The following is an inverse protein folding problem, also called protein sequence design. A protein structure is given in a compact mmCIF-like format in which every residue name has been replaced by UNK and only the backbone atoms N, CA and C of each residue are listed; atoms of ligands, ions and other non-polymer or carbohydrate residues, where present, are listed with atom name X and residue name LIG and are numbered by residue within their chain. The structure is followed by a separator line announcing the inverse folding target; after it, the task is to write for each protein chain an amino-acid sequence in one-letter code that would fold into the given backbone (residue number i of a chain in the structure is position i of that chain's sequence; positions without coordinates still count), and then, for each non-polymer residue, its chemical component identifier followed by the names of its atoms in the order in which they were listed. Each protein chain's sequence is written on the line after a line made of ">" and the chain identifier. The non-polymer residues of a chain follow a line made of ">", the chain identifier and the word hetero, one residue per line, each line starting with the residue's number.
data_IF_578472192061
#
_entry.id   IF_578472192061
#
_cell.length_a   1.000
_cell.length_b   1.000
_cell.length_c   1.000
_cell.angle_alpha   90.00
_cell.angle_beta   90.00
_cell.angle_gamma   90.00
#
_symmetry.space_group_name_H-M   'P 1'
#
loop_
_entity.id
_entity.type
_entity.pdbx_description
1 polymer ?
#
# COMPACT_ATOMS: atom_id res chain seq x y z
N UNK A 1 55.95 23.43 17.94
CA UNK A 1 55.88 23.07 19.00
C UNK A 1 56.25 21.41 19.52
N UNK A 2 55.10 20.76 18.03
CA UNK A 2 54.84 19.13 18.00
C UNK A 2 56.44 18.29 17.95
N UNK A 3 56.99 18.85 17.07
CA UNK A 3 58.10 18.58 16.87
C UNK A 3 59.06 18.73 17.79
N UNK A 4 59.18 19.50 18.71
CA UNK A 4 59.84 19.14 20.03
C UNK A 4 59.43 18.18 21.04
N UNK A 5 58.09 17.89 20.83
CA UNK A 5 57.37 17.33 22.22
C UNK A 5 57.91 16.03 21.44
N UNK A 6 57.86 15.79 19.73
CA UNK A 6 58.45 14.40 19.96
C UNK A 6 59.81 13.72 20.04
N UNK A 7 60.67 14.98 19.63
CA UNK A 7 61.82 14.94 20.10
C UNK A 7 62.35 14.41 21.49
N UNK A 8 61.52 14.74 21.86
CA UNK A 8 61.58 15.04 23.86
C UNK A 8 60.99 13.66 23.88
N UNK A 9 59.85 13.17 23.31
CA UNK A 9 59.40 11.84 23.75
C UNK A 9 60.18 10.37 23.21
N UNK A 10 60.80 10.99 22.09
CA UNK A 10 61.65 10.14 21.39
C UNK A 10 63.31 9.62 22.89
N UNK A 11 63.55 11.06 23.45
CA UNK A 11 64.89 10.91 23.81
C UNK A 11 64.74 10.56 25.24
N UNK A 12 63.32 10.76 26.14
CA UNK A 12 63.25 10.62 27.29
C UNK A 12 61.89 9.38 27.55
N UNK A 13 61.22 9.12 26.67
CA UNK A 13 59.60 8.31 27.05
C UNK A 13 59.76 7.04 27.34
N UNK A 14 59.50 6.63 28.20
CA UNK A 14 59.61 5.10 29.18
C UNK A 14 58.49 4.49 27.64
N UNK A 15 58.78 2.85 27.59
CA UNK A 15 58.18 1.87 26.76
C UNK A 15 56.11 2.24 27.32
N UNK A 16 55.35 2.53 26.38
CA UNK A 16 54.28 2.26 26.86
C UNK A 16 53.11 1.47 26.46
N UNK A 17 52.46 1.06 26.59
CA UNK A 17 50.64 0.27 25.85
C UNK A 17 49.89 1.02 25.33
N UNK A 18 49.72 0.67 23.96
CA UNK A 18 48.67 1.14 23.49
C UNK A 18 47.74 0.24 22.62
N UNK A 19 46.89 0.26 22.80
CA UNK A 19 45.41 -0.04 22.33
C UNK A 19 45.12 0.04 20.87
N UNK A 20 45.65 -1.07 20.11
CA UNK A 20 45.66 -0.84 18.53
C UNK A 20 44.50 -1.97 17.82
N UNK A 21 43.52 -1.75 16.86
CA UNK A 21 42.74 -3.03 16.52
C UNK A 21 42.71 -3.80 17.97
N UNK A 22 42.06 -3.38 18.49
CA UNK A 22 41.79 -4.81 19.96
C UNK A 22 43.08 -5.15 20.91
N UNK A 23 44.53 -5.32 19.92
CA UNK A 23 45.35 -5.53 20.65
C UNK A 23 46.42 -4.81 21.17
N UNK A 24 46.95 -5.16 22.45
CA UNK A 24 47.82 -4.06 23.67
C UNK A 24 49.22 -4.45 22.39
N UNK A 25 49.66 -3.18 22.17
CA UNK A 25 51.02 -3.55 21.54
C UNK A 25 51.69 -2.34 22.26
N UNK A 26 53.49 -3.02 23.40
CA UNK A 26 54.25 -2.30 23.93
C UNK A 26 54.68 -1.86 22.39
N UNK A 27 54.84 0.26 22.49
CA UNK A 27 55.06 0.84 21.80
C UNK A 27 56.51 1.28 22.39
N UNK A 28 57.74 1.18 22.05
CA UNK A 28 59.05 1.90 22.37
C UNK A 28 59.27 3.38 21.82
N UNK A 29 59.43 4.21 21.77
CA UNK A 29 59.34 5.62 21.61
C UNK A 29 61.20 5.68 20.83
N UNK A 30 62.00 5.12 21.67
CA UNK A 30 63.42 5.41 21.23
C UNK A 30 63.28 5.06 19.76
N UNK A 31 62.62 3.88 19.31
CA UNK A 31 62.41 3.54 17.97
C UNK A 31 62.19 4.08 17.15
N UNK A 32 61.94 5.40 17.57
CA UNK A 32 60.77 6.13 16.00
C UNK A 32 61.53 6.97 15.09
N UNK A 33 61.09 7.19 14.04
CA UNK A 33 62.32 7.73 12.94
C UNK A 33 62.78 9.04 12.97
N UNK A 34 63.90 9.38 13.17
CA UNK A 34 64.38 10.61 13.37
C UNK A 34 63.73 11.47 12.46
N UNK A 35 63.17 11.44 11.41
CA UNK A 35 62.50 12.44 10.70
C UNK A 35 61.00 11.75 10.38
N UNK A 36 59.61 12.08 11.00
CA UNK A 36 58.47 11.43 10.60
C UNK A 36 57.97 12.98 9.14
N UNK A 37 56.78 11.86 8.26
CA UNK A 37 56.36 12.85 7.84
C UNK A 37 55.04 12.99 8.29
N UNK A 38 54.67 14.68 9.26
CA UNK A 38 53.82 15.05 9.93
C UNK A 38 52.97 15.76 8.91
N UNK A 39 51.52 15.43 8.88
CA UNK A 39 50.67 16.00 8.25
C UNK A 39 50.16 16.68 9.33
N UNK A 40 50.13 17.96 9.79
CA UNK A 40 49.38 18.66 11.28
C UNK A 40 47.74 18.90 10.81
N UNK A 41 46.80 18.41 11.05
CA UNK A 41 45.49 19.31 10.99
C UNK A 41 45.14 19.51 12.15
N UNK A 42 45.26 21.20 12.51
CA UNK A 42 44.54 21.48 13.44
C UNK A 42 43.25 21.94 13.36
N UNK A 43 42.03 20.91 13.59
CA UNK A 43 40.81 21.41 13.98
C UNK A 43 40.84 22.55 14.55
N UNK A 44 39.84 24.02 13.79
CA UNK A 44 39.50 24.93 14.25
C UNK A 44 38.03 24.45 15.03
N UNK A 45 38.11 24.21 16.54
CA UNK A 45 37.38 23.69 17.74
C UNK A 45 35.85 23.98 17.30
N UNK A 46 35.34 24.73 16.68
CA UNK A 46 34.63 25.19 15.87
C UNK A 46 33.17 23.77 15.48
N UNK A 47 32.34 23.44 16.19
CA UNK A 47 30.82 22.72 15.72
C UNK A 47 30.78 22.13 14.77
N UNK A 48 31.56 21.81 13.78
CA UNK A 48 31.45 21.18 12.53
C UNK A 48 31.61 19.77 12.89
N UNK A 49 31.69 18.97 14.35
CA UNK A 49 31.27 17.63 14.36
C UNK A 49 30.06 17.25 13.84
N UNK A 50 29.22 17.62 14.32
CA UNK A 50 28.03 17.03 13.31
C UNK A 50 28.04 17.63 11.76
N UNK A 51 28.69 18.13 10.90
CA UNK A 51 28.53 18.11 9.57
C UNK A 51 29.65 17.21 9.09
N UNK A 52 30.63 16.92 10.32
CA UNK A 52 31.94 15.94 9.56
C UNK A 52 31.35 14.60 9.30
N UNK A 53 30.14 14.06 10.60
CA UNK A 53 28.90 13.13 10.72
C UNK A 53 28.17 13.24 9.63
N UNK A 54 27.53 14.27 9.21
CA UNK A 54 26.58 14.36 8.15
C UNK A 54 27.70 13.95 6.76
N UNK A 55 28.91 14.33 6.81
CA UNK A 55 29.26 14.22 5.12
C UNK A 55 29.71 12.52 5.33
N UNK A 56 30.06 12.06 6.24
CA UNK A 56 30.58 10.77 5.97
C UNK A 56 29.33 9.22 6.67
N UNK A 57 28.20 10.23 6.74
CA UNK A 57 26.88 9.21 6.57
C UNK A 57 27.21 9.40 5.23
N UNK A 58 26.83 10.16 4.35
CA UNK A 58 26.21 10.34 2.98
C UNK A 58 27.35 9.47 2.11
N UNK A 59 28.85 9.85 2.84
CA UNK A 59 30.23 8.97 1.93
C UNK A 59 29.48 7.32 2.13
N UNK A 60 28.83 7.28 3.36
CA UNK A 60 28.45 5.68 3.79
C UNK A 60 27.71 5.06 2.87
N UNK A 61 26.68 5.61 2.67
CA UNK A 61 25.55 5.63 1.69
C UNK A 61 25.94 5.21 0.39
N UNK A 62 27.14 6.09 -0.63
CA UNK A 62 27.49 6.26 -1.65
C UNK A 62 28.54 4.69 -1.66
N UNK A 63 29.53 4.38 -0.44
CA UNK A 63 30.10 3.22 -0.62
C UNK A 63 29.56 2.07 -0.30
N UNK A 64 28.31 2.04 0.24
CA UNK A 64 27.16 0.88 0.15
C UNK A 64 26.60 0.85 -1.13
N UNK A 65 25.98 1.61 -1.94
CA UNK A 65 25.66 1.61 -3.47
C UNK A 65 27.21 0.94 -4.51
N UNK A 66 28.21 1.51 -3.90
CA UNK A 66 29.54 1.16 -4.73
C UNK A 66 29.64 -0.61 -3.98
N UNK A 67 29.34 -0.75 -3.04
CA UNK A 67 29.42 -2.07 -2.65
C UNK A 67 28.92 -2.81 -3.44
N UNK A 68 27.55 -3.01 -4.04
CA UNK A 68 26.93 -3.48 -4.57
C UNK A 68 27.23 -3.68 -6.59
N UNK A 69 27.85 -2.74 -6.99
CA UNK A 69 28.85 -2.63 -8.32
C UNK A 69 30.32 -3.01 -8.11
N UNK A 70 30.38 -3.36 -6.81
CA UNK A 70 31.77 -4.14 -6.46
C UNK A 70 32.94 -2.96 -6.70
N UNK A 71 32.89 -1.68 -6.61
CA UNK A 71 33.74 -0.50 -6.62
C UNK A 71 33.84 -0.36 -5.32
N UNK A 72 33.89 -0.89 -4.12
CA UNK A 72 33.98 -0.45 -2.48
C UNK A 72 34.22 -1.70 -1.90
N UNK A 73 34.99 -1.98 -1.23
CA UNK A 73 35.43 -3.43 -0.53
C UNK A 73 34.76 -3.00 0.91
N UNK A 74 34.69 -4.06 1.73
CA UNK A 74 34.38 -4.49 3.10
C UNK A 74 35.69 -3.76 3.72
N UNK A 75 36.49 -3.51 3.81
CA UNK A 75 37.67 -3.06 4.25
C UNK A 75 37.56 -1.43 3.96
N UNK A 76 36.96 -0.72 3.37
CA UNK A 76 36.92 0.69 2.71
C UNK A 76 35.34 0.93 3.92
N UNK A 77 34.25 0.11 3.47
CA UNK A 77 32.83 0.38 4.48
C UNK A 77 33.34 0.71 6.01
N UNK A 78 34.32 -0.19 6.10
CA UNK A 78 34.48 -0.68 8.07
C UNK A 78 35.23 0.86 8.03
N UNK A 79 36.47 1.29 7.10
CA UNK A 79 36.99 2.64 7.33
C UNK A 79 36.08 3.54 7.98
N UNK A 80 34.91 4.02 6.96
CA UNK A 80 34.07 4.65 6.95
C UNK A 80 33.39 4.96 8.27
N UNK A 81 32.59 3.47 8.36
CA UNK A 81 32.33 3.12 9.73
C UNK A 81 32.92 3.67 11.11
N UNK A 82 34.40 3.36 11.19
CA UNK A 82 35.30 3.42 12.07
C UNK A 82 35.25 5.28 12.16
N UNK A 83 34.97 5.53 11.26
CA UNK A 83 35.29 7.09 11.26
C UNK A 83 34.31 7.94 11.75
N UNK A 84 33.25 7.29 11.18
CA UNK A 84 31.92 7.89 12.62
C UNK A 84 31.98 7.85 13.72
N UNK A 85 32.04 6.11 14.14
CA UNK A 85 32.44 6.20 15.52
C UNK A 85 33.46 7.12 16.32
N UNK A 86 34.69 7.69 15.68
CA UNK A 86 35.53 8.29 16.19
C UNK A 86 34.81 9.40 15.82
N UNK A 87 34.31 10.07 14.93
CA UNK A 87 33.91 11.69 15.20
C UNK A 87 32.32 11.91 16.09
N UNK A 88 31.76 10.69 16.62
CA UNK A 88 30.22 10.94 17.33
C UNK A 88 31.01 10.81 18.67
N UNK A 89 32.50 10.54 19.28
CA UNK A 89 33.28 10.00 20.18
C UNK A 89 32.63 9.35 21.49
N UNK A 90 31.45 7.89 20.90
CA UNK A 90 30.94 7.47 21.62
C UNK A 90 31.90 6.03 22.08
N UNK A 91 33.25 5.90 21.83
CA UNK A 91 33.91 4.59 21.71
C UNK A 91 35.01 3.85 20.47
N UNK A 92 35.39 3.11 20.57
CA UNK A 92 36.26 2.68 19.86
C UNK A 92 35.90 2.14 18.55
N UNK A 93 35.74 2.39 17.40
CA UNK A 93 34.99 1.43 16.26
C UNK A 93 35.47 0.13 16.46
N UNK A 94 35.90 -0.83 16.95
CA UNK A 94 35.87 -1.86 16.82
C UNK A 94 34.81 -2.94 17.87
N UNK A 95 34.68 -1.86 18.59
CA UNK A 95 33.47 -2.06 19.65
C UNK A 95 32.06 -2.14 19.10
N UNK A 96 32.00 -1.78 18.01
CA UNK A 96 30.67 -1.42 16.69
C UNK A 96 30.68 -2.32 15.53
N UNK A 97 31.87 -1.98 15.44
CA UNK A 97 31.98 -2.87 13.58
C UNK A 97 33.17 -3.91 14.20
N UNK A 98 32.82 -4.79 13.37
CA UNK A 98 33.86 -6.19 12.92
C UNK A 98 34.99 -5.55 12.01
N UNK A 99 36.79 -5.72 12.19
CA UNK A 99 37.70 -5.27 11.37
C UNK A 99 37.76 -6.24 10.28
N UNK A 100 37.14 -6.20 9.04
CA UNK A 100 37.02 -7.74 7.86
C UNK A 100 39.05 -7.53 8.15
N UNK A 101 39.81 -7.28 8.51
CA UNK A 101 41.43 -7.36 7.80
C UNK A 101 41.64 -8.42 9.16
N UNK A 102 40.65 -8.10 10.73
CA UNK A 102 41.00 -9.14 11.71
C UNK A 102 39.91 -10.20 11.97
N UNK A 103 39.03 -9.69 11.30
CA UNK A 103 37.70 -11.07 10.91
C UNK A 103 38.75 -12.57 10.79
N UNK A 104 38.49 -13.49 11.86
CA UNK A 104 39.02 -15.06 11.51
C UNK A 104 38.06 -15.54 10.61
N UNK A 105 39.35 -16.28 9.59
CA UNK A 105 38.27 -16.60 8.23
C UNK A 105 37.16 -16.87 8.23
N UNK A 106 36.22 -16.35 7.68
CA UNK A 106 34.53 -16.26 7.55
C UNK A 106 34.34 -18.01 7.96
N UNK A 107 34.07 -18.81 8.88
CA UNK A 107 33.35 -19.55 9.07
C UNK A 107 32.19 -20.01 7.69
N UNK A 108 32.29 -20.91 6.82
CA UNK A 108 31.73 -20.95 5.67
C UNK A 108 30.47 -20.41 5.44
N UNK A 109 30.12 -19.20 4.99
CA UNK A 109 28.96 -18.92 4.21
C UNK A 109 27.91 -19.85 4.47
N UNK A 110 26.72 -19.69 5.13
CA UNK A 110 25.80 -20.64 5.14
C UNK A 110 25.53 -20.80 4.38
N UNK A 111 25.65 -22.39 3.79
CA UNK A 111 25.19 -22.87 2.44
C UNK A 111 24.45 -22.34 1.38
N UNK A 112 24.70 -22.01 0.01
CA UNK A 112 23.75 -21.13 -0.99
C UNK A 112 22.42 -21.90 -0.77
N UNK A 113 21.87 -23.04 -0.17
CA UNK A 113 20.62 -23.87 0.14
C UNK A 113 20.08 -23.16 1.36
N UNK A 114 20.77 -22.19 2.03
CA UNK A 114 20.08 -21.61 3.61
C UNK A 114 19.57 -20.56 2.75
N UNK A 115 20.22 -19.88 2.27
CA UNK A 115 20.08 -18.39 1.27
C UNK A 115 19.10 -18.62 0.27
N UNK A 116 18.88 -19.80 -0.30
CA UNK A 116 17.91 -19.84 -1.39
C UNK A 116 16.77 -20.28 -0.58
N UNK A 117 16.64 -21.53 0.56
CA UNK A 117 15.30 -21.81 1.81
C UNK A 117 14.80 -20.35 2.24
N UNK A 118 15.86 -19.39 2.54
CA UNK A 118 15.12 -17.96 3.06
C UNK A 118 14.58 -17.06 2.25
N UNK A 119 14.93 -17.22 1.18
CA UNK A 119 14.27 -16.54 -0.17
C UNK A 119 12.78 -16.83 -0.61
N UNK A 120 12.97 -18.58 -0.44
CA UNK A 120 12.00 -19.18 -0.84
C UNK A 120 10.58 -18.88 0.18
N UNK A 121 11.13 -19.18 1.57
CA UNK A 121 10.00 -18.59 2.73
C UNK A 121 9.50 -17.30 2.52
N UNK A 122 11.05 -16.53 1.76
CA UNK A 122 9.83 -15.07 2.12
C UNK A 122 9.01 -14.99 0.99
N UNK A 123 9.59 -15.47 -0.04
CA UNK A 123 8.88 -15.75 -1.46
C UNK A 123 7.75 -16.33 -1.38
N UNK A 124 7.35 -17.31 -0.60
CA UNK A 124 6.17 -18.00 -0.11
C UNK A 124 5.29 -17.24 0.69
N UNK A 125 5.81 -16.75 1.69
CA UNK A 125 5.09 -15.58 2.31
C UNK A 125 4.35 -14.84 1.55
N UNK A 126 5.37 -14.06 1.08
CA UNK A 126 5.00 -12.75 -0.11
C UNK A 126 3.37 -13.55 -1.06
N UNK A 127 3.71 -14.43 -1.30
CA UNK A 127 2.33 -15.80 -1.90
C UNK A 127 1.25 -15.76 -1.38
N UNK A 128 1.92 -16.18 -0.18
CA UNK A 128 0.23 -16.39 0.88
C UNK A 128 -0.14 -15.04 1.16
N UNK A 129 0.42 -14.18 1.48
CA UNK A 129 0.02 -12.45 1.89
C UNK A 129 -1.20 -12.08 0.42
N UNK A 130 -0.44 -12.39 -0.68
CA UNK A 130 -1.10 -11.96 -1.74
C UNK A 130 -2.23 -12.79 -2.22
N UNK A 131 -2.42 -13.98 -1.91
CA UNK A 131 -3.22 -14.77 -2.00
C UNK A 131 -4.85 -14.48 -1.01
N UNK A 132 -4.42 -14.46 0.37
CA UNK A 132 -5.20 -13.75 1.08
C UNK A 132 -5.85 -12.38 0.87
N UNK A 133 -5.21 -11.43 -0.03
CA UNK A 133 -5.90 -10.45 -0.03
C UNK A 133 -6.84 -10.65 -1.04
N UNK A 134 -6.24 -11.33 -2.15
CA UNK A 134 -6.89 -11.66 -3.58
C UNK A 134 -8.48 -12.49 -3.66
N UNK A 135 -8.35 -13.31 -2.24
CA UNK A 135 -9.74 -14.12 -1.88
C UNK A 135 -10.59 -13.07 -1.22
N UNK A 136 -9.68 -12.34 -0.16
CA UNK A 136 -11.01 -11.24 0.22
C UNK A 136 -11.65 -10.38 -0.72
N UNK A 137 -10.46 -9.74 -2.04
CA UNK A 137 -11.32 -9.05 -2.70
C UNK A 137 -12.48 -9.85 -3.58
N UNK A 138 -11.60 -11.10 -3.83
CA UNK A 138 -12.86 -12.15 -4.48
C UNK A 138 -14.19 -12.09 -3.97
N UNK A 139 -14.01 -12.01 -1.98
CA UNK A 139 -15.00 -12.53 -1.50
C UNK A 139 -15.76 -11.42 -1.68
N UNK A 140 -15.31 -10.09 -1.08
CA UNK A 140 -15.90 -8.85 -1.08
C UNK A 140 -16.60 -8.30 -2.00
N UNK A 141 -16.16 -8.69 -3.81
CA UNK A 141 -16.66 -8.76 -5.04
C UNK A 141 -17.72 -9.53 -5.38
N UNK A 142 -17.43 -10.70 -4.95
CA UNK A 142 -18.71 -11.56 -4.62
C UNK A 142 -20.23 -11.19 -3.71
N UNK A 143 -20.01 -11.02 -3.09
CA UNK A 143 -20.87 -10.18 -1.93
C UNK A 143 -21.62 -8.89 -2.76
N UNK A 144 -20.93 -7.85 -2.88
CA UNK A 144 -21.15 -6.68 -3.75
C UNK A 144 -22.51 -6.89 -5.19
N UNK A 145 -21.89 -8.37 -6.02
CA UNK A 145 -22.42 -8.82 -6.95
C UNK A 145 -23.66 -9.21 -6.24
N UNK A 146 -24.19 -9.88 -4.97
CA UNK A 146 -24.96 -10.69 -4.84
C UNK A 146 -25.97 -9.85 -4.10
N UNK A 147 -25.67 -8.58 -3.84
CA UNK A 147 -26.36 -7.64 -3.05
C UNK A 147 -26.65 -6.87 -4.20
N UNK A 148 -26.08 -6.10 -5.44
CA UNK A 148 -26.64 -5.88 -6.56
C UNK A 148 -27.49 -6.56 -6.96
N UNK A 149 -27.34 -7.95 -7.29
CA UNK A 149 -28.70 -8.96 -7.90
C UNK A 149 -29.67 -9.12 -6.90
N UNK A 150 -29.73 -9.08 -5.83
CA UNK A 150 -31.20 -8.88 -4.90
C UNK A 150 -31.34 -7.53 -5.00
N UNK A 151 -31.11 -6.42 -5.45
CA UNK A 151 -31.83 -5.04 -5.34
C UNK A 151 -32.29 -4.68 -6.78
N UNK A 152 -31.46 -5.76 -7.85
CA UNK A 152 -31.96 -5.68 -9.04
C UNK A 152 -33.21 -6.43 -9.21
N UNK A 153 -33.34 -7.47 -8.59
CA UNK A 153 -34.31 -8.37 -8.13
C UNK A 153 -35.46 -7.92 -7.68
N UNK A 154 -35.43 -6.77 -6.22
CA UNK A 154 -36.41 -6.14 -6.14
C UNK A 154 -36.97 -5.25 -6.81
N UNK A 155 -36.24 -4.48 -6.99
CA UNK A 155 -36.34 -3.43 -8.38
C UNK A 155 -37.42 -4.08 -9.34
N UNK A 156 -36.92 -5.18 -9.54
CA UNK A 156 -37.47 -5.59 -10.91
C UNK A 156 -38.92 -5.93 -10.09
N UNK A 157 -38.86 -6.62 -9.38
CA UNK A 157 -40.51 -6.82 -8.75
C UNK A 157 -41.62 -6.15 -8.10
N UNK A 158 -40.79 -4.81 -7.88
CA UNK A 158 -41.67 -3.73 -7.87
C UNK A 158 -41.80 -3.17 -8.79
N UNK A 159 -41.62 -2.71 -9.65
CA UNK A 159 -41.56 -2.64 -11.50
C UNK A 159 -43.07 -3.40 -11.49
N UNK A 160 -42.80 -4.88 -11.72
CA UNK A 160 -43.80 -5.85 -12.27
C UNK A 160 -45.36 -5.64 -11.43
N UNK A 161 -44.79 -5.30 -9.56
CA UNK A 161 -46.12 -4.92 -9.31
C UNK A 161 -46.64 -3.24 -9.66
N UNK A 162 -45.62 -2.66 -9.42
CA UNK A 162 -46.20 -0.91 -10.11
C UNK A 162 -47.07 -1.44 -11.41
N UNK A 163 -46.66 -2.29 -12.33
CA UNK A 163 -47.17 -2.39 -13.61
C UNK A 163 -48.69 -3.23 -13.48
N UNK A 164 -47.83 -4.22 -12.68
CA UNK A 164 -49.72 -5.14 -12.55
C UNK A 164 -50.99 -3.77 -11.68
N UNK A 165 -50.45 -3.48 -11.10
CA UNK A 165 -51.37 -2.44 -10.33
C UNK A 165 -51.36 -1.50 -11.48
N UNK A 166 -51.01 -0.49 -12.07
CA UNK A 166 -51.69 0.33 -13.33
C UNK A 166 -52.27 -0.43 -14.17
N UNK A 167 -52.14 -1.78 -14.85
CA UNK A 167 -52.99 -2.57 -15.85
C UNK A 167 -54.22 -2.72 -15.26
N UNK A 168 -54.27 -3.40 -13.76
CA UNK A 168 -55.53 -3.31 -13.38
C UNK A 168 -56.43 -2.43 -13.29
N UNK A 169 -56.02 -1.18 -12.71
CA UNK A 169 -56.60 -0.06 -12.36
C UNK A 169 -56.74 0.54 -14.14
N UNK A 170 -56.33 0.50 -14.92
CA UNK A 170 -56.92 0.66 -15.97
C UNK A 170 -57.70 -0.33 -17.03
N UNK A 171 -57.97 -1.69 -16.27
CA UNK A 171 -58.83 -2.72 -16.53
C UNK A 171 -60.27 -2.39 -16.09
N UNK A 172 -59.99 -1.91 -15.07
CA UNK A 172 -61.19 -1.08 -14.42
C UNK A 172 -62.06 -0.07 -14.65
N UNK A 173 -61.32 1.11 -15.00
CA UNK A 173 -61.60 2.39 -15.97
C UNK A 173 -62.27 1.83 -16.97
N UNK A 174 -61.58 0.80 -17.98
CA UNK A 174 -62.01 0.32 -18.95
C UNK A 174 -63.34 -0.34 -18.80
N UNK A 175 -63.88 -1.04 -17.96
CA UNK A 175 -65.05 -2.08 -17.22
C UNK A 175 -66.18 -1.03 -17.30
N UNK A 176 -65.59 0.05 -16.28
CA UNK A 176 -66.97 0.82 -15.99
C UNK A 176 -66.74 1.89 -17.43
N UNK A 177 -66.38 2.30 -18.17
CA UNK A 177 -66.57 3.29 -18.71
C UNK A 177 -67.17 2.15 -20.16
N UNK A 178 -66.70 0.92 -20.36
CA UNK A 178 -68.09 -0.02 -21.12
C UNK A 178 -69.34 -0.23 -20.64
N UNK A 179 -69.92 0.31 -19.53
CA UNK A 179 -70.79 -0.45 -18.39
C UNK A 179 -71.23 0.70 -18.75
N UNK A 180 -70.75 2.12 -18.35
CA UNK A 180 -71.28 3.51 -18.71
C UNK A 180 -72.35 4.05 -20.14
N UNK A 181 -70.95 3.39 -21.33
CA UNK A 181 -71.87 3.29 -22.42
C UNK A 181 -72.51 2.44 -22.84
N UNK A 182 -73.00 0.87 -22.53
CA UNK A 182 -73.57 -0.12 -22.80
C UNK A 182 -74.90 0.95 -21.67
N UNK A 183 -74.72 1.52 -20.38
CA UNK A 183 -76.00 1.50 -19.89
C UNK A 183 -76.33 2.95 -20.77
N UNK A 184 -76.39 3.52 -21.19
CA UNK A 184 -76.62 4.92 -22.11
C UNK A 184 -77.03 4.18 -23.10
N UNK A 185 -76.23 3.09 -23.85
CA UNK A 185 -77.10 2.69 -25.22
C UNK A 185 -78.16 2.12 -24.72
N UNK A 186 -78.48 1.42 -23.47
CA UNK A 186 -79.36 0.31 -23.42
C UNK A 186 -80.75 1.46 -22.91
N UNK A 187 -80.28 2.55 -22.31
CA UNK A 187 -81.18 3.96 -22.42
C UNK A 187 -82.31 4.45 -23.81
N UNK A 188 -80.96 4.53 -24.62
CA UNK A 188 -81.20 5.46 -25.78
C UNK A 188 -81.73 4.11 -26.35
N UNK A 189 -81.91 3.05 -26.72
CA UNK A 189 -82.99 2.20 -26.86
C UNK A 189 -84.16 2.02 -26.34
N UNK A 190 -84.05 2.46 -25.29
CA UNK A 190 -85.55 2.16 -24.06
C UNK A 190 -86.22 3.70 -24.96
N UNK A 191 -85.52 4.24 -25.16
CA UNK A 191 -86.13 5.89 -25.83
C UNK A 191 -86.79 5.80 -27.01
N UNK A 192 -85.69 4.81 -27.94
CA UNK A 192 -86.31 4.93 -29.10
C UNK A 192 -87.68 3.51 -29.01
N UNK A 193 -87.45 2.53 -28.59
CA UNK A 193 -88.20 1.91 -28.55
C UNK A 193 -89.96 2.01 -28.40
N UNK A 194 -89.71 3.01 -26.92
CA UNK A 194 -90.71 3.43 -26.39
C UNK A 194 -91.64 4.88 -27.49
N UNK A 195 -90.59 5.50 -28.30
CA UNK A 195 -91.11 6.32 -29.18
C UNK A 195 -91.77 5.68 -30.52
N UNK A 196 -91.16 4.49 -30.98
CA UNK A 196 -91.45 3.82 -31.97
C UNK A 196 -92.62 2.88 -31.80
N UNK A 197 -93.00 2.65 -30.57
CA UNK A 197 -94.18 2.35 -29.96
C UNK A 197 -95.65 3.11 -29.70
N UNK A 198 -94.96 4.36 -29.95
CA UNK A 198 -96.22 5.88 -29.33
C UNK A 198 -96.23 6.14 -30.77
N UNK A 199 -95.63 6.28 -31.69
CA UNK A 199 -95.86 6.31 -33.04
C UNK A 199 -96.62 4.96 -33.95
N UNK A 200 -96.29 4.05 -33.83
CA UNK A 200 -97.43 2.62 -34.02
C UNK A 200 -98.57 2.67 -33.65
N UNK A 201 -99.17 3.28 -32.72
CA UNK A 201 -100.20 3.45 -31.70
C UNK A 201 -101.30 4.57 -32.62
N UNK A 202 -100.34 5.32 -32.67
CA UNK A 202 -100.95 6.92 -33.30
C UNK A 202 -101.33 6.35 -35.04
N UNK A 203 -100.33 5.62 -35.87
CA UNK A 203 -100.66 5.00 -37.11
C UNK A 203 -101.89 3.91 -37.52
N UNK A 204 -102.58 3.79 -36.57
CA UNK A 204 -103.78 2.55 -36.77
C UNK A 204 -105.23 2.96 -36.71
N UNK A 205 -105.00 3.66 -37.94
CA UNK A 205 -106.39 3.83 -38.73
C UNK A 205 -107.31 2.83 -38.36
N UNK A 206 -108.95 3.55 -37.68
CA UNK A 206 -109.91 2.55 -37.50
C UNK A 206 -110.16 2.02 -38.21
N UNK A 207 -110.46 0.51 -38.44
CA UNK A 207 -111.63 -0.34 -38.86
C UNK A 207 -112.51 -0.55 -38.22
N UNK A 208 -113.83 0.12 -38.74
CA UNK A 208 -114.77 -0.24 -38.42
C UNK A 208 -115.80 -1.61 -38.83
N UNK A 209 -116.04 -2.51 -38.31
CA UNK A 209 -116.88 -3.62 -38.49
C UNK A 209 -118.23 -3.57 -37.85
N UNK A 210 -119.57 -3.00 -38.40
CA UNK A 210 -120.55 -3.00 -38.38
C UNK A 210 -121.05 -4.99 -38.10
N UNK A 211 -121.68 -4.63 -36.81
CA UNK A 211 -122.90 -5.97 -36.85
C UNK A 211 -123.79 -5.06 -35.53
#
# INVERSE_FOLDING_TARGET
>A
MFWRKYRLIKDAGEPFEVKIGGTFAQVDPSQWPDEPDMVIRTGLGTNRKDQRIAMRMQLLGIQREGYDIGLTDKETLFNGAAGIVKDMNIGQPDEYFVDPRNAPPQEEQPDPEIVKAQMQAEAQQAKIAGDQRAAELKLQLQREEAEQKMELARDEAEFEAQLAERKFRFEQEQAEARMMFEAQMAREKARTDAAAQVEISKNRPGGSLAA
#
